data_IF_603795348229
#
_entry.id   IF_603795348229
#
_cell.length_a   1.000
_cell.length_b   1.000
_cell.length_c   1.000
_cell.angle_alpha   90.00
_cell.angle_beta   90.00
_cell.angle_gamma   90.00
#
_symmetry.space_group_name_H-M   'P 1'
#
loop_
_entity.id
_entity.type
_entity.pdbx_description
1 polymer ?
#
# COMPACT_ATOMS: atom_id res chain seq x y z
N UNK A 1 -12.76 19.76 8.40
CA UNK A 1 -13.87 18.52 7.87
C UNK A 1 -13.45 17.31 7.27
N UNK A 2 -13.07 16.44 8.20
CA UNK A 2 -12.95 15.32 7.37
C UNK A 2 -13.37 14.92 7.30
N UNK A 3 -13.78 13.93 5.33
CA UNK A 3 -14.41 13.16 4.82
C UNK A 3 -14.51 11.94 5.79
N UNK A 4 -15.20 11.16 5.84
CA UNK A 4 -15.63 9.95 7.02
C UNK A 4 -14.45 8.87 5.95
N UNK A 5 -14.60 7.66 6.96
CA UNK A 5 -14.07 6.56 6.44
C UNK A 5 -14.46 6.78 4.33
N UNK A 6 -13.60 5.99 3.96
CA UNK A 6 -13.98 6.21 2.52
C UNK A 6 -15.10 4.75 2.20
N UNK A 7 -15.66 5.49 1.13
CA UNK A 7 -16.61 4.87 0.79
C UNK A 7 -16.44 3.56 0.07
N UNK A 8 -16.91 2.07 0.52
CA UNK A 8 -17.06 1.36 -0.40
C UNK A 8 -17.91 0.11 -0.05
N UNK A 9 -18.70 -0.57 -0.95
CA UNK A 9 -19.42 -1.62 -0.85
C UNK A 9 -19.21 -3.20 -0.81
N UNK A 10 -19.44 -3.98 -0.26
CA UNK A 10 -19.60 -5.27 -0.14
C UNK A 10 -19.66 -6.27 -1.62
N UNK A 11 -18.68 -6.68 -2.19
CA UNK A 11 -18.08 -7.65 -3.41
C UNK A 11 -17.09 -6.38 -3.62
N UNK A 12 -16.47 -5.57 -3.35
CA UNK A 12 -15.58 -4.84 -3.97
C UNK A 12 -14.25 -5.24 -3.77
N UNK A 13 -13.20 -5.13 -4.08
CA UNK A 13 -11.49 -5.35 -3.80
C UNK A 13 -11.14 -4.06 -4.24
N UNK A 14 -10.57 -4.18 -2.56
CA UNK A 14 -10.14 -2.36 -2.26
C UNK A 14 -8.25 -2.52 -2.20
N UNK A 15 -7.53 -2.14 -3.26
CA UNK A 15 -6.14 -2.29 -2.97
C UNK A 15 -5.68 -1.18 -1.48
N UNK A 16 -4.74 -0.89 -0.67
CA UNK A 16 -4.32 -0.66 0.59
C UNK A 16 -2.51 -0.53 0.03
N UNK A 17 -2.64 0.73 -0.17
CA UNK A 17 -1.15 1.30 -0.47
C UNK A 17 -0.84 2.74 0.80
N UNK A 18 -0.26 2.23 2.09
CA UNK A 18 -0.07 2.20 2.71
C UNK A 18 1.59 3.09 2.49
N UNK A 19 1.72 4.47 3.13
CA UNK A 19 2.92 4.98 3.42
C UNK A 19 3.14 6.71 4.34
N UNK A 20 3.78 6.85 4.00
CA UNK A 20 4.42 8.52 4.90
C UNK A 20 3.97 9.82 4.13
N UNK A 21 4.26 9.07 2.65
CA UNK A 21 3.88 9.62 1.45
C UNK A 21 4.64 11.66 1.45
N UNK A 22 5.67 11.85 1.92
CA UNK A 22 6.75 12.88 2.68
C UNK A 22 7.99 12.68 1.85
N UNK A 23 7.59 13.80 0.40
CA UNK A 23 6.61 13.94 -0.19
C UNK A 23 5.21 12.69 -0.95
N UNK A 24 4.11 12.56 -1.33
CA UNK A 24 3.95 11.72 -2.14
C UNK A 24 4.81 12.43 -3.91
N UNK A 25 4.37 11.44 -4.50
CA UNK A 25 5.38 11.81 -5.53
C UNK A 25 4.71 10.11 -7.03
N UNK A 26 5.61 10.99 -8.11
CA UNK A 26 5.53 10.10 -9.50
C UNK A 26 4.98 8.56 -9.32
N UNK A 27 6.20 8.24 -8.68
CA UNK A 27 6.38 6.96 -8.77
C UNK A 27 5.27 6.16 -7.88
N UNK A 28 4.77 6.89 -6.53
CA UNK A 28 3.33 6.40 -6.11
C UNK A 28 2.16 6.05 -6.84
N UNK A 29 2.05 7.11 -7.73
CA UNK A 29 0.95 7.23 -8.95
C UNK A 29 0.51 6.05 -9.85
N UNK A 30 2.43 6.16 -10.49
CA UNK A 30 2.67 5.08 -11.37
C UNK A 30 2.27 3.78 -10.37
N UNK A 31 2.57 3.21 -9.26
CA UNK A 31 2.52 2.08 -8.55
C UNK A 31 1.10 1.67 -8.63
N UNK A 32 0.47 2.99 -8.18
CA UNK A 32 -1.25 3.13 -8.23
C UNK A 32 -1.86 2.36 -8.94
N UNK A 33 -1.69 3.22 -10.23
CA UNK A 33 -2.09 2.68 -11.68
C UNK A 33 -1.49 1.50 -12.20
N UNK A 34 -0.95 0.77 -11.80
CA UNK A 34 -0.21 -0.41 -12.12
C UNK A 34 -0.92 -1.21 -11.03
N UNK A 35 -1.09 -1.19 -9.99
CA UNK A 35 -1.87 -1.95 -9.28
C UNK A 35 -3.52 -1.88 -9.29
N UNK A 36 -4.24 -1.02 -10.14
CA UNK A 36 -5.42 -1.15 -10.27
C UNK A 36 -5.82 -1.85 -11.68
N UNK A 37 -4.72 -1.94 -12.47
CA UNK A 37 -4.56 -2.51 -13.62
C UNK A 37 -4.21 -4.12 -13.72
N UNK A 38 -3.17 -4.55 -13.07
CA UNK A 38 -2.37 -5.70 -12.59
C UNK A 38 -3.03 -6.80 -11.75
N UNK A 39 -3.93 -6.23 -10.89
CA UNK A 39 -4.25 -6.47 -9.62
C UNK A 39 -6.45 -6.80 -9.72
N UNK A 40 -6.57 -6.26 -10.64
CA UNK A 40 -8.62 -6.17 -11.41
C UNK A 40 -8.79 -5.79 -10.08
N UNK A 41 -8.16 -4.46 -9.30
CA UNK A 41 -8.90 -3.62 -8.71
C UNK A 41 -10.13 -2.52 -8.66
N UNK A 42 -11.17 -2.95 -7.78
CA UNK A 42 -12.39 -2.09 -8.32
C UNK A 42 -11.87 -0.60 -7.44
N UNK A 43 -11.46 0.02 -6.71
CA UNK A 43 -9.92 1.16 -5.92
C UNK A 43 -9.33 0.79 -5.57
N UNK A 44 -8.18 2.37 -5.00
CA UNK A 44 -6.97 2.04 -4.15
C UNK A 44 -7.05 2.83 -3.61
N UNK A 45 -6.71 3.20 -2.18
CA UNK A 45 -6.63 3.68 -1.02
C UNK A 45 -5.30 4.08 -1.07
N UNK A 46 -4.75 5.57 -0.58
CA UNK A 46 -3.71 5.53 -0.17
C UNK A 46 -3.76 6.55 0.94
N UNK A 47 -3.42 5.01 1.98
CA UNK A 47 -3.09 5.76 3.39
C UNK A 47 -1.89 6.28 4.05
N UNK A 48 -2.60 7.75 4.21
CA UNK A 48 -1.34 8.46 4.58
C UNK A 48 -1.07 8.44 6.11
N UNK A 49 -0.29 7.96 5.87
CA UNK A 49 0.27 7.71 8.16
C UNK A 49 0.70 8.73 8.90
N UNK A 50 0.10 9.02 10.09
CA UNK A 50 0.47 10.08 11.26
C UNK A 50 1.78 9.98 11.42
N UNK A 51 2.61 9.42 10.79
CA UNK A 51 4.17 9.11 11.32
C UNK A 51 4.07 8.75 12.90
N UNK A 52 5.55 8.70 13.07
CA UNK A 52 6.03 8.53 14.45
C UNK A 52 5.78 9.48 15.05
N UNK A 53 5.08 9.82 16.60
CA UNK A 53 5.60 11.01 17.17
C UNK A 53 6.63 11.16 18.00
N UNK A 54 7.53 9.94 18.10
CA UNK A 54 8.85 9.55 18.77
C UNK A 54 10.02 10.41 18.33
N UNK A 55 9.71 10.72 16.84
CA UNK A 55 11.19 11.65 15.93
C UNK A 55 11.15 13.02 15.93
N UNK A 56 11.69 13.65 16.46
CA UNK A 56 12.48 15.57 16.73
C UNK A 56 12.38 15.83 15.45
N UNK A 57 12.41 15.21 14.27
CA UNK A 57 11.97 15.75 13.07
C UNK A 57 10.87 14.98 12.95
N UNK A 58 9.72 15.26 12.74
CA UNK A 58 8.49 14.43 12.06
C UNK A 58 8.41 14.93 10.50
N UNK A 59 7.67 14.06 9.58
CA UNK A 59 7.93 14.51 8.09
C UNK A 59 6.72 15.93 8.01
N UNK A 60 6.38 16.24 7.25
CA UNK A 60 5.48 17.32 6.98
C UNK A 60 4.12 17.05 7.97
N UNK A 61 3.37 18.35 8.44
CA UNK A 61 1.87 17.86 8.59
C UNK A 61 1.21 16.60 7.92
N UNK A 62 0.33 15.97 8.52
CA UNK A 62 -0.57 15.21 8.15
C UNK A 62 -1.30 15.71 7.25
N UNK A 63 -2.41 17.22 7.42
CA UNK A 63 -2.43 17.83 6.92
C UNK A 63 -2.14 18.14 5.49
N UNK A 64 -0.67 18.63 5.53
CA UNK A 64 -0.17 18.95 4.32
C UNK A 64 0.00 17.63 3.20
N UNK A 65 0.62 16.73 4.09
CA UNK A 65 1.01 15.48 3.10
C UNK A 65 -0.63 14.98 2.27
N UNK A 66 -1.48 15.32 3.00
CA UNK A 66 -2.90 14.78 2.60
C UNK A 66 -3.08 15.72 1.57
N UNK A 67 -3.07 16.76 1.93
CA UNK A 67 -3.25 18.12 0.58
C UNK A 67 -2.26 17.74 -0.64
N UNK A 68 -1.43 17.69 -0.83
CA UNK A 68 -0.24 17.45 -1.43
C UNK A 68 -0.30 16.02 -2.40
N UNK A 69 -0.76 14.93 -1.57
CA UNK A 69 -0.78 13.66 -1.95
C UNK A 69 -2.38 13.55 -2.69
N UNK A 70 -3.43 14.27 -2.62
CA UNK A 70 -4.89 14.54 -3.25
C UNK A 70 -4.24 15.07 -4.31
N UNK A 71 -3.83 16.63 -4.33
CA UNK A 71 -3.23 17.79 -5.34
C UNK A 71 -2.99 16.29 -6.73
N UNK A 72 -2.12 15.69 -6.35
CA UNK A 72 -0.63 14.57 -7.12
C UNK A 72 -1.88 13.53 -7.78
N UNK A 73 -2.57 12.93 -6.70
CA UNK A 73 -3.07 11.74 -7.21
C UNK A 73 -4.72 12.07 -7.39
N UNK A 74 -4.98 12.43 -8.81
CA UNK A 74 -5.97 12.34 -9.75
C UNK A 74 -6.52 11.24 -10.18
N UNK A 75 -7.34 10.74 -9.67
CA UNK A 75 -8.20 9.13 -10.16
C UNK A 75 -9.31 9.13 -9.78
N UNK A 76 -10.34 9.00 -10.40
CA UNK A 76 -11.99 8.30 -9.53
C UNK A 76 -11.80 7.40 -8.91
N UNK A 77 -10.67 6.33 -9.18
CA UNK A 77 -10.88 5.34 -8.39
C UNK A 77 -9.88 5.25 -7.36
N UNK A 78 -9.44 6.15 -6.64
CA UNK A 78 -8.44 6.56 -5.99
C UNK A 78 -8.56 7.35 -5.14
N UNK A 79 -8.70 7.10 -3.69
CA UNK A 79 -8.94 7.82 -1.83
C UNK A 79 -8.02 8.20 -1.67
N UNK A 80 -7.57 9.20 -1.22
CA UNK A 80 -6.33 9.31 -0.42
C UNK A 80 -6.80 9.67 1.15
N UNK A 81 -6.39 9.01 1.74
CA UNK A 81 -7.13 9.34 3.57
C UNK A 81 -6.40 9.02 4.97
N UNK A 82 -6.59 9.65 5.42
CA UNK A 82 -6.22 9.28 7.39
C UNK A 82 -6.66 8.24 7.70
N UNK A 83 -7.04 7.56 7.09
CA UNK A 83 -8.33 6.30 7.82
C UNK A 83 -7.52 5.66 9.35
N UNK A 84 -6.14 5.36 8.95
CA UNK A 84 -5.03 5.06 10.25
C UNK A 84 -5.06 6.28 11.55
N UNK A 85 -5.32 7.80 11.39
CA UNK A 85 -5.27 8.55 11.97
C UNK A 85 -7.00 8.56 12.59
N UNK A 86 -8.38 8.22 12.46
CA UNK A 86 -9.70 8.40 12.30
C UNK A 86 -9.85 7.18 12.57
N UNK A 87 -9.07 5.52 12.70
CA UNK A 87 -9.52 4.43 13.38
C UNK A 87 -8.42 4.41 14.62
N UNK A 88 -7.69 5.36 14.70
CA UNK A 88 -6.75 5.31 16.30
C UNK A 88 -5.58 3.87 15.99
N UNK A 89 -5.20 3.63 14.66
CA UNK A 89 -4.26 2.47 14.46
C UNK A 89 -3.07 3.04 14.27
N UNK A 90 -2.08 2.20 14.93
CA UNK A 90 -0.65 2.43 14.85
C UNK A 90 0.02 1.46 13.53
N UNK A 91 -0.39 -0.02 13.85
CA UNK A 91 0.54 -0.89 12.83
C UNK A 91 -0.50 -1.37 11.61
N UNK A 92 -0.07 -1.35 10.38
CA UNK A 92 -1.03 -1.96 9.46
C UNK A 92 -1.70 -3.56 9.72
N UNK A 93 -1.48 -4.34 10.69
CA UNK A 93 -2.18 -5.30 11.23
C UNK A 93 -3.70 -4.72 11.70
N UNK A 94 -3.14 -3.91 12.62
CA UNK A 94 -4.83 -3.60 13.81
C UNK A 94 -5.20 -2.31 12.64
N UNK A 95 -5.02 -1.56 11.34
CA UNK A 95 -5.48 -1.05 10.34
C UNK A 95 -6.36 -1.99 9.94
N UNK A 96 -5.81 -3.18 9.12
CA UNK A 96 -6.23 -4.38 8.47
C UNK A 96 -7.82 -4.83 9.24
N UNK A 97 -7.21 -5.04 10.44
CA UNK A 97 -8.26 -6.06 11.01
C UNK A 97 -9.55 -4.79 11.33
N UNK A 98 -9.54 -3.30 11.84
CA UNK A 98 -10.21 -2.52 12.14
C UNK A 98 -11.20 -2.16 10.49
N UNK A 99 -10.59 -2.37 9.16
CA UNK A 99 -11.43 -2.03 8.22
C UNK A 99 -12.10 -3.55 7.76
N UNK A 100 -11.60 -4.62 7.80
CA UNK A 100 -12.25 -5.88 7.76
C UNK A 100 -13.67 -5.91 8.17
N UNK A 101 -13.48 -5.12 10.07
CA UNK A 101 -14.81 -4.95 10.57
C UNK A 101 -15.82 -3.73 10.35
N UNK A 102 -14.97 -3.15 9.76
CA UNK A 102 -16.04 -1.84 9.22
C UNK A 102 -16.78 -2.00 7.80
N UNK A 103 -16.34 -2.92 7.26
CA UNK A 103 -16.36 -3.14 5.82
C UNK A 103 -16.55 -4.74 5.22
N UNK A 104 -17.72 -4.64 6.02
CA UNK A 104 -18.17 -6.32 5.74
C UNK A 104 -18.61 -6.65 4.13
N UNK A 105 -17.90 -7.75 3.86
CA UNK A 105 -17.64 -8.16 2.60
C UNK A 105 -17.32 -7.19 1.62
N UNK A 106 -16.48 -6.19 1.98
CA UNK A 106 -15.28 -6.05 1.27
C UNK A 106 -13.72 -7.03 1.47
N UNK A 107 -13.03 -6.98 0.05
CA UNK A 107 -12.03 -7.60 0.05
C UNK A 107 -11.07 -6.32 0.03
N UNK A 108 -9.97 -6.72 0.77
CA UNK A 108 -8.94 -6.22 1.11
C UNK A 108 -7.39 -6.61 0.48
N UNK A 109 -6.79 -5.74 -0.63
CA UNK A 109 -4.98 -6.60 -1.26
C UNK A 109 -4.30 -5.33 -0.50
N UNK A 110 -3.29 -5.81 0.50
CA UNK A 110 -2.29 -4.51 0.48
C UNK A 110 -1.11 -4.67 -0.53
N UNK A 111 -1.00 -3.48 -0.81
CA UNK A 111 0.37 -3.56 -2.01
C UNK A 111 1.31 -2.50 -1.39
N UNK A 112 2.56 -3.40 -1.59
CA UNK A 112 3.60 -2.70 -1.81
C UNK A 112 5.01 -2.60 -2.44
N UNK A 113 6.07 -2.50 -2.35
CA UNK A 113 7.46 -2.42 -3.21
C UNK A 113 8.11 -3.57 -2.87
N UNK A 114 8.87 -3.95 -3.86
CA UNK A 114 9.91 -5.27 -3.30
C UNK A 114 10.86 -4.87 -2.49
N UNK A 115 11.23 -3.62 -2.20
CA UNK A 115 11.64 -3.29 -1.24
C UNK A 115 11.39 -3.10 0.52
N UNK A 116 10.03 -2.57 0.13
CA UNK A 116 9.20 -3.44 1.14
C UNK A 116 9.20 -4.99 1.56
N UNK A 117 8.72 -5.58 0.67
CA UNK A 117 8.79 -6.96 0.70
C UNK A 117 10.09 -7.77 1.56
N UNK A 118 11.02 -7.04 1.18
CA UNK A 118 12.29 -7.47 1.62
C UNK A 118 12.43 -7.70 2.94
N UNK A 119 11.91 -6.38 3.96
CA UNK A 119 11.98 -6.05 5.11
C UNK A 119 10.27 -6.46 5.83
N UNK A 120 9.88 -7.18 5.10
CA UNK A 120 8.04 -6.92 5.34
C UNK A 120 8.33 -7.65 6.65
N UNK A 121 8.85 -8.72 6.74
CA UNK A 121 9.23 -9.69 8.13
C UNK A 121 9.57 -9.19 9.47
N UNK A 122 9.62 -7.76 9.69
CA UNK A 122 10.74 -6.73 10.66
C UNK A 122 9.05 -5.97 11.09
N UNK A 123 8.11 -5.98 10.20
CA UNK A 123 6.81 -5.37 10.33
C UNK A 123 6.17 -5.88 11.67
N UNK A 124 5.52 -5.19 12.60
CA UNK A 124 4.81 -5.58 13.69
C UNK A 124 3.58 -6.70 13.20
N UNK A 125 3.56 -7.77 13.95
CA UNK A 125 2.85 -8.66 13.83
C UNK A 125 2.32 -9.13 12.22
N UNK A 126 3.78 -8.93 11.14
CA UNK A 126 3.57 -9.35 9.78
C UNK A 126 3.21 -10.20 9.50
N UNK A 127 2.95 -11.85 10.54
CA UNK A 127 2.77 -13.14 9.79
C UNK A 127 0.99 -12.70 9.69
N UNK A 128 0.30 -12.03 10.85
CA UNK A 128 -1.23 -11.74 11.28
C UNK A 128 -1.58 -10.96 9.85
N UNK A 129 -0.62 -9.94 9.18
CA UNK A 129 -0.95 -9.42 7.99
C UNK A 129 -1.37 -10.01 6.71
N UNK A 130 -0.23 -11.06 6.56
CA UNK A 130 -0.35 -11.89 5.32
C UNK A 130 -1.15 -13.05 5.42
N UNK A 131 -1.63 -13.47 6.60
CA UNK A 131 -2.78 -14.64 7.10
C UNK A 131 -4.29 -13.42 6.72
N UNK A 132 -4.27 -12.08 6.90
CA UNK A 132 -5.37 -11.54 6.57
C UNK A 132 -5.76 -11.64 5.35
N UNK A 133 -4.86 -10.75 4.42
CA UNK A 133 -5.05 -9.97 3.05
C UNK A 133 -4.02 -10.73 2.39
N UNK A 134 -4.41 -10.85 0.82
CA UNK A 134 -3.36 -11.06 -0.07
C UNK A 134 -2.75 -9.78 -0.40
N UNK A 135 -1.06 -10.22 -0.98
CA UNK A 135 -0.27 -9.32 -0.59
C UNK A 135 -0.36 -9.16 -2.26
N UNK A 136 0.09 -7.46 -2.67
CA UNK A 136 0.46 -6.95 -4.53
C UNK A 136 1.52 -6.60 -4.14
N UNK A 137 2.75 -7.02 -4.94
CA UNK A 137 4.07 -6.88 -4.64
C UNK A 137 4.38 -6.21 -6.02
N UNK A 138 4.97 -5.06 -6.11
CA UNK A 138 5.06 -4.34 -7.55
C UNK A 138 6.49 -4.34 -7.21
N UNK A 139 7.13 -4.27 -8.67
CA UNK A 139 8.63 -4.86 -8.40
C UNK A 139 9.18 -3.50 -9.45
N UNK A 140 10.24 -2.62 -9.46
CA UNK A 140 11.18 -2.12 -10.49
C UNK A 140 11.86 -2.69 -10.88
N UNK A 141 12.57 -2.93 -12.15
CA UNK A 141 13.54 -3.58 -12.95
C UNK A 141 14.84 -3.24 -12.13
N UNK A 142 15.19 -4.14 -11.30
CA UNK A 142 16.43 -4.20 -10.42
C UNK A 142 15.70 -4.99 -9.05
N UNK A 143 14.62 -5.13 -8.92
CA UNK A 143 14.14 -5.04 -7.30
C UNK A 143 13.44 -6.96 -7.35
N UNK A 144 14.06 -7.76 -7.93
CA UNK A 144 14.03 -9.41 -8.36
C UNK A 144 14.86 -10.08 -7.46
N UNK A 145 15.96 -9.59 -6.73
CA UNK A 145 16.61 -10.53 -6.36
C UNK A 145 16.23 -10.94 -4.47
N UNK A 146 15.95 -9.01 -4.19
CA UNK A 146 15.73 -9.02 -2.77
C UNK A 146 13.84 -9.54 -2.04
N UNK A 147 13.05 -9.28 -3.32
CA UNK A 147 11.96 -9.86 -3.23
C UNK A 147 11.87 -11.06 -3.43
N UNK A 148 12.69 -11.88 -4.23
CA UNK A 148 12.68 -13.24 -3.94
C UNK A 148 13.61 -13.97 -3.03
N UNK A 149 14.35 -13.63 -2.14
CA UNK A 149 15.53 -13.98 -1.12
C UNK A 149 14.55 -13.69 0.24
N UNK A 150 13.35 -12.91 0.16
CA UNK A 150 12.50 -12.45 1.25
C UNK A 150 11.75 -13.29 2.05
N UNK A 151 11.87 -13.20 3.62
CA UNK A 151 11.18 -14.11 4.40
C UNK A 151 9.85 -14.51 3.83
N UNK A 152 8.70 -13.75 3.22
CA UNK A 152 7.57 -14.18 2.99
C UNK A 152 7.95 -15.09 1.46
N UNK A 153 8.62 -15.38 0.61
CA UNK A 153 9.12 -16.37 -0.25
C UNK A 153 9.73 -17.40 0.07
N UNK A 154 10.44 -17.22 1.25
CA UNK A 154 10.93 -18.48 1.74
C UNK A 154 9.79 -19.51 2.89
N UNK A 155 8.99 -18.64 3.16
CA UNK A 155 7.98 -19.24 4.37
C UNK A 155 6.59 -19.22 3.47
N UNK A 156 6.44 -18.73 2.78
CA UNK A 156 5.02 -18.07 2.07
C UNK A 156 5.10 -18.83 0.41
N UNK A 157 6.39 -19.56 0.57
CA UNK A 157 6.17 -19.42 -1.25
C UNK A 157 5.08 -20.46 -1.93
N UNK A 158 4.41 -21.64 -1.28
CA UNK A 158 3.70 -21.97 -1.57
C UNK A 158 2.24 -21.82 -2.10
N UNK A 159 1.99 -20.26 -1.25
CA UNK A 159 0.84 -19.29 -1.63
C UNK A 159 1.43 -18.11 -2.36
N UNK A 160 2.36 -18.77 -3.30
CA UNK A 160 2.32 -17.51 -4.61
C UNK A 160 1.88 -17.37 -5.98
N UNK A 161 0.96 -16.76 -5.90
CA UNK A 161 -0.08 -16.37 -7.26
C UNK A 161 0.84 -16.01 -8.43
N UNK A 162 0.67 -16.95 -9.65
CA UNK A 162 1.42 -16.77 -10.80
C UNK A 162 1.05 -15.12 -11.12
N UNK A 163 2.29 -14.87 -11.66
CA UNK A 163 1.72 -13.48 -12.36
C UNK A 163 0.45 -13.55 -13.58
N UNK A 164 0.24 -14.49 -14.24
CA UNK A 164 -0.92 -14.57 -15.09
C UNK A 164 -2.25 -14.41 -14.29
N UNK A 165 -2.11 -15.01 -13.16
CA UNK A 165 -3.22 -14.97 -12.51
C UNK A 165 -3.12 -14.16 -11.42
N UNK A 166 -2.80 -12.86 -11.42
CA UNK A 166 -2.30 -11.88 -10.53
C UNK A 166 -3.94 -11.06 -10.57
N UNK A 167 -4.54 -11.07 -11.95
CA UNK A 167 -5.67 -10.29 -12.20
C UNK A 167 -6.42 -11.15 -11.43
N UNK A 168 -7.64 -10.50 -10.55
CA UNK A 168 -7.93 -11.03 -9.27
C UNK A 168 -7.38 -11.79 -8.11
N UNK A 169 -6.07 -10.74 -7.84
CA UNK A 169 -5.50 -11.23 -6.68
C UNK A 169 -6.30 -11.52 -5.65
N UNK A 170 -7.18 -10.28 -5.47
CA UNK A 170 -7.84 -9.83 -4.26
C UNK A 170 -9.17 -11.05 -4.23
N UNK A 171 -9.60 -11.51 -4.90
CA UNK A 171 -10.33 -13.12 -4.46
C UNK A 171 -10.01 -14.34 -4.06
N UNK A 172 -8.66 -14.52 -4.18
CA UNK A 172 -7.66 -15.21 -3.47
C UNK A 172 -7.54 -15.28 -1.61
N UNK A 173 -8.37 -16.87 -1.21
CA UNK A 173 -8.43 -16.55 0.30
C UNK A 173 -6.64 -16.46 1.04
N UNK A 174 -6.92 -15.53 2.14
CA UNK A 174 -5.46 -15.31 2.34
C UNK A 174 -4.51 -16.50 3.45
N UNK A 175 -3.78 -17.30 3.11
CA UNK A 175 -2.35 -16.18 2.45
C UNK A 175 -2.34 -16.24 1.37
N UNK A 176 -1.98 -15.40 0.23
CA UNK A 176 -2.08 -15.00 -0.83
C UNK A 176 -0.88 -14.32 -1.24
N UNK A 177 -0.05 -14.00 -2.21
CA UNK A 177 0.69 -13.00 -2.25
C UNK A 177 1.28 -13.15 -4.46
N UNK A 178 1.61 -12.07 -4.64
CA UNK A 178 1.71 -11.95 -5.81
C UNK A 178 3.01 -11.06 -6.10
N UNK A 179 3.67 -11.07 -7.32
CA UNK A 179 4.79 -10.13 -7.69
C UNK A 179 4.63 -10.00 -9.23
N UNK A 180 4.20 -8.70 -9.19
CA UNK A 180 4.54 -8.66 -10.54
C UNK A 180 5.55 -7.19 -11.09
N UNK A 181 5.95 -7.43 -12.04
CA UNK A 181 7.17 -6.29 -12.66
C UNK A 181 6.09 -5.00 -13.35
N UNK A 182 6.73 -3.59 -12.76
CA UNK A 182 6.53 -2.75 -13.43
C UNK A 182 7.33 -2.08 -14.42
N UNK A 183 6.60 -1.36 -15.45
CA UNK A 183 8.13 -0.37 -16.38
C UNK A 183 8.96 0.54 -15.00
N UNK A 184 9.85 1.01 -15.54
CA UNK A 184 10.68 2.40 -14.70
C UNK A 184 10.23 3.67 -14.59
N UNK A 185 10.48 4.10 -13.36
CA UNK A 185 10.45 5.73 -13.21
C UNK A 185 11.07 5.68 -12.05
N UNK A 186 12.30 6.45 -12.77
CA UNK A 186 13.33 7.10 -11.53
C UNK A 186 12.93 8.01 -10.61
N UNK A 187 12.30 7.64 -9.60
CA UNK A 187 11.85 8.78 -8.95
C UNK A 187 11.91 8.55 -7.56
N UNK A 188 12.42 8.71 -6.34
CA UNK A 188 11.98 8.91 -4.83
C UNK A 188 11.94 9.42 -4.03
N UNK A 189 11.39 9.47 -2.86
CA UNK A 189 11.03 10.90 -2.47
C UNK A 189 12.46 11.65 -1.50
N UNK A 190 13.21 10.47 -1.26
CA UNK A 190 14.85 10.67 -0.91
C UNK A 190 15.20 11.89 -1.80
N UNK A 191 15.37 11.93 -2.79
CA UNK A 191 15.74 12.87 -4.27
C UNK A 191 15.10 13.86 -4.01
N UNK A 192 13.58 14.14 -3.59
CA UNK A 192 12.98 15.20 -3.92
C UNK A 192 12.92 15.93 -2.53
N UNK A 193 13.20 15.51 -1.60
CA UNK A 193 13.63 16.29 -0.42
C UNK A 193 15.10 17.19 -0.73
N UNK A 194 15.67 16.36 -0.65
CA UNK A 194 17.11 16.79 -1.15
C UNK A 194 17.01 17.72 -1.84
N UNK A 195 16.23 17.82 -2.90
CA UNK A 195 15.66 19.06 -4.04
C UNK A 195 15.31 19.98 -3.66
N UNK A 196 14.58 20.28 -2.41
CA UNK A 196 13.83 21.15 -1.87
C UNK A 196 12.61 21.18 -2.51
N UNK A 197 11.92 20.46 -3.34
CA UNK A 197 10.75 20.34 -4.48
C UNK A 197 9.59 19.56 -3.93
N UNK A 198 8.87 20.31 -2.89
CA UNK A 198 7.45 20.00 -2.18
C UNK A 198 6.71 20.68 -3.60
N UNK A 199 6.71 19.82 -4.49
CA UNK A 199 5.90 20.68 -5.45
C UNK A 199 4.69 20.99 -5.57
#
# INVERSE_FOLDING_TARGET
MGLGLPYARPGQVIGLLGGSFDPAHAGHVHITREALKRFGLDHVWWLVTPGNPLKSRGPASLEARLAHARSLMQHPRVTVTDVEAQLGTRYTAETIAALQLRYPGVRFVWLMGADNLAQFHRWERWREIIERVPLGVLARPGDRIPARTSKVAQLYGQYRVRKRDAFGLGVHTAPAWSFVNIPMRRISSSEIREKGEWG
#
